data_IF_245629309379
#
_entry.id   IF_245629309379
#
_cell.length_a   1.000
_cell.length_b   1.000
_cell.length_c   1.000
_cell.angle_alpha   90.00
_cell.angle_beta   90.00
_cell.angle_gamma   90.00
#
_symmetry.space_group_name_H-M   'P 1'
#
loop_
_entity.id
_entity.type
_entity.pdbx_description
1 polymer ?
#
# COMPACT_ATOMS: atom_id res chain seq x y z
N UNK A 1 10.52 -19.30 0.52
CA UNK A 1 9.60 -18.28 -0.12
C UNK A 1 9.02 -18.50 -1.19
N UNK A 2 8.04 -17.94 -1.53
CA UNK A 2 7.25 -17.92 -3.30
C UNK A 2 7.15 -16.78 -3.72
N UNK A 3 7.72 -15.72 -2.99
CA UNK A 3 7.98 -14.54 -4.10
C UNK A 3 9.08 -13.80 -3.44
N UNK A 4 9.74 -12.80 -4.22
CA UNK A 4 10.67 -11.71 -3.44
C UNK A 4 10.07 -10.33 -3.67
N UNK A 5 10.02 -9.48 -2.54
CA UNK A 5 9.32 -8.23 -2.64
C UNK A 5 10.67 -6.87 -2.27
N UNK A 6 10.83 -6.46 -3.09
CA UNK A 6 12.18 -5.17 -3.52
C UNK A 6 11.11 -3.78 -3.09
N UNK A 7 11.86 -3.46 -2.28
CA UNK A 7 10.92 -2.07 -1.90
C UNK A 7 11.82 -0.89 -2.49
N UNK A 8 11.45 -0.06 -3.72
CA UNK A 8 12.08 1.05 -4.52
C UNK A 8 12.01 2.13 -3.96
N UNK A 9 10.92 2.96 -3.17
CA UNK A 9 10.44 4.43 -2.71
C UNK A 9 11.00 4.55 -1.48
N UNK A 10 12.65 3.74 -0.85
CA UNK A 10 12.80 4.12 0.21
C UNK A 10 14.55 4.58 0.03
N UNK A 11 14.98 4.79 -1.19
CA UNK A 11 16.52 5.64 -1.64
C UNK A 11 16.88 6.71 -0.89
N UNK A 12 16.35 7.60 -0.22
CA UNK A 12 16.50 8.42 0.30
C UNK A 12 15.61 7.98 1.88
N UNK A 13 16.25 8.55 3.34
CA UNK A 13 15.33 8.01 4.04
C UNK A 13 14.13 9.74 4.50
N UNK A 14 12.59 9.94 4.43
CA UNK A 14 12.48 11.00 4.79
C UNK A 14 12.87 11.21 5.87
N UNK A 15 12.42 12.46 6.26
CA UNK A 15 12.03 12.96 7.94
C UNK A 15 11.15 12.82 8.74
N UNK A 16 10.77 11.48 9.05
CA UNK A 16 9.66 11.60 9.77
C UNK A 16 9.66 12.24 11.67
N UNK A 17 8.36 13.30 11.60
CA UNK A 17 8.96 14.55 12.50
C UNK A 17 8.03 13.56 13.41
N UNK A 18 7.33 12.50 13.43
CA UNK A 18 7.18 12.35 14.86
C UNK A 18 7.54 10.91 15.36
N UNK A 19 8.63 10.62 14.43
CA UNK A 19 10.13 9.41 14.77
C UNK A 19 10.72 10.69 15.71
N UNK A 20 10.86 11.64 14.79
CA UNK A 20 11.97 12.78 15.69
C UNK A 20 11.62 13.35 16.86
N UNK A 21 9.94 13.70 16.84
CA UNK A 21 9.46 14.13 18.18
C UNK A 21 9.59 13.28 19.59
N UNK A 22 9.69 11.96 18.90
CA UNK A 22 9.91 10.78 19.78
C UNK A 22 10.89 10.48 20.48
N UNK A 23 12.13 10.96 19.78
CA UNK A 23 13.43 10.88 20.11
C UNK A 23 13.60 9.18 19.43
N UNK A 24 12.99 9.05 18.22
CA UNK A 24 13.47 7.37 17.74
C UNK A 24 14.33 7.27 16.93
N UNK A 25 15.47 6.87 17.15
CA UNK A 25 16.49 6.62 15.95
C UNK A 25 16.70 4.78 15.71
N UNK A 26 15.69 4.81 14.22
CA UNK A 26 16.13 3.86 13.96
C UNK A 26 17.37 2.54 13.81
N UNK A 27 17.68 1.35 14.55
CA UNK A 27 19.44 1.35 14.67
C UNK A 27 20.40 1.61 13.31
N UNK A 28 19.50 0.95 12.21
CA UNK A 28 20.04 1.04 10.84
C UNK A 28 20.12 2.38 10.14
N UNK A 29 19.79 2.98 10.93
CA UNK A 29 19.85 4.61 10.36
C UNK A 29 21.53 5.23 10.97
N UNK A 30 21.87 4.83 11.35
CA UNK A 30 23.41 4.60 12.31
C UNK A 30 24.63 4.07 11.64
N UNK A 31 23.82 2.91 10.99
CA UNK A 31 24.76 1.54 10.06
C UNK A 31 25.92 2.57 8.57
N UNK A 32 27.19 2.23 8.53
CA UNK A 32 27.80 2.40 6.92
C UNK A 32 27.51 1.77 6.17
N UNK A 33 27.00 2.02 4.87
CA UNK A 33 26.42 1.75 3.81
C UNK A 33 25.14 1.70 3.70
N UNK A 34 24.09 2.33 4.14
CA UNK A 34 22.97 2.60 3.80
C UNK A 34 22.51 3.04 2.36
N UNK A 35 23.57 3.39 1.69
CA UNK A 35 23.51 4.21 0.83
C UNK A 35 23.04 2.86 -0.56
N UNK A 36 22.92 1.92 -0.43
CA UNK A 36 22.86 0.68 -1.53
C UNK A 36 21.62 0.86 -2.49
N UNK A 37 20.52 1.64 -1.38
CA UNK A 37 19.32 2.05 -2.03
C UNK A 37 18.83 2.72 -2.59
N UNK A 38 19.88 3.78 -2.69
CA UNK A 38 20.10 4.99 -3.83
C UNK A 38 20.87 4.52 -4.75
N UNK A 39 21.46 3.35 -4.82
CA UNK A 39 22.14 2.87 -5.99
C UNK A 39 21.50 2.05 -6.59
N UNK A 40 19.79 1.55 -6.24
CA UNK A 40 19.38 0.51 -7.16
C UNK A 40 18.97 1.22 -8.26
N UNK A 41 18.85 0.26 -9.46
CA UNK A 41 18.96 0.53 -10.51
C UNK A 41 17.97 -0.03 -11.48
N UNK A 42 17.47 -0.05 -12.57
CA UNK A 42 16.79 -1.06 -13.27
C UNK A 42 17.35 -2.38 -13.98
N UNK A 43 18.83 -2.21 -13.84
CA UNK A 43 19.78 -2.95 -14.28
C UNK A 43 20.30 -4.26 -13.07
N UNK A 44 20.07 -3.62 -11.72
CA UNK A 44 19.48 -4.52 -10.19
C UNK A 44 19.06 -5.45 -10.76
N UNK A 45 17.66 -4.72 -11.09
CA UNK A 45 16.16 -5.82 -11.58
C UNK A 45 16.62 -7.03 -12.80
N UNK A 46 17.25 -6.88 -13.94
CA UNK A 46 17.89 -7.85 -14.67
C UNK A 46 18.34 -8.70 -14.16
N UNK A 47 19.28 -8.30 -13.16
CA UNK A 47 19.98 -9.20 -12.55
C UNK A 47 19.99 -10.24 -11.61
N UNK A 48 18.57 -9.68 -11.43
CA UNK A 48 17.39 -10.14 -10.04
C UNK A 48 16.99 -11.68 -10.94
N UNK A 49 16.52 -10.90 -12.15
CA UNK A 49 15.34 -11.74 -13.23
C UNK A 49 16.28 -13.03 -13.72
N UNK A 50 17.84 -12.81 -13.79
CA UNK A 50 18.35 -13.34 -14.37
C UNK A 50 19.17 -14.67 -13.72
N UNK A 51 19.19 -13.93 -12.15
CA UNK A 51 20.06 -14.90 -11.34
C UNK A 51 18.97 -15.96 -10.34
N UNK A 52 17.43 -15.49 -9.86
CA UNK A 52 16.89 -16.05 -9.59
C UNK A 52 15.60 -16.33 -9.97
N UNK A 53 15.07 -17.80 -9.85
CA UNK A 53 13.65 -18.16 -10.45
C UNK A 53 12.47 -17.52 -9.80
N UNK A 54 12.64 -16.93 -8.57
CA UNK A 54 11.53 -16.39 -7.83
C UNK A 54 10.53 -14.93 -8.29
N UNK A 55 9.58 -15.24 -8.00
CA UNK A 55 8.52 -13.70 -9.10
C UNK A 55 9.26 -12.61 -8.15
N UNK A 56 9.17 -11.51 -8.50
CA UNK A 56 9.61 -10.70 -8.46
C UNK A 56 8.51 -9.16 -8.39
N UNK A 57 8.17 -8.99 -6.71
CA UNK A 57 7.37 -7.99 -6.02
C UNK A 57 8.04 -6.33 -6.57
N UNK A 58 7.93 -5.47 -6.91
CA UNK A 58 8.56 -4.11 -6.80
C UNK A 58 7.60 -3.41 -6.56
N UNK A 59 7.96 -2.71 -5.25
CA UNK A 59 7.56 -2.10 -4.06
C UNK A 59 7.23 -0.90 -4.27
N UNK A 60 6.89 0.90 -3.87
CA UNK A 60 6.92 1.44 -4.15
C UNK A 60 6.81 2.22 -5.59
N UNK A 61 6.21 1.47 -6.84
CA UNK A 61 5.54 2.50 -7.48
C UNK A 61 4.67 2.83 -7.72
N UNK A 62 4.89 4.50 -8.47
CA UNK A 62 4.31 5.86 -7.83
C UNK A 62 3.39 6.35 -9.26
N UNK A 63 3.89 5.55 -10.30
CA UNK A 63 3.70 6.28 -11.67
C UNK A 63 3.47 5.62 -13.34
N UNK A 64 2.80 5.69 -13.95
CA UNK A 64 2.39 4.89 -15.16
C UNK A 64 3.58 4.72 -16.05
N UNK A 65 4.68 5.07 -16.21
CA UNK A 65 5.94 5.41 -16.56
C UNK A 65 6.67 4.25 -16.23
N UNK A 66 7.16 4.25 -14.28
CA UNK A 66 7.90 3.37 -14.34
C UNK A 66 6.77 1.75 -13.76
N UNK A 67 5.76 1.63 -13.56
CA UNK A 67 4.53 0.58 -14.08
C UNK A 67 5.32 0.22 -15.23
N UNK A 68 5.48 1.08 -16.11
CA UNK A 68 5.74 0.41 -17.70
C UNK A 68 7.11 -0.15 -18.17
N UNK A 69 7.92 0.37 -17.68
CA UNK A 69 9.46 0.00 -17.02
C UNK A 69 9.27 -1.28 -16.39
N UNK A 70 9.01 -1.45 -15.47
CA UNK A 70 8.74 -2.78 -14.58
C UNK A 70 8.34 -3.52 -15.31
N UNK A 71 7.27 -3.71 -16.03
CA UNK A 71 6.52 -4.43 -17.07
C UNK A 71 7.65 -4.71 -17.84
N UNK A 72 8.30 -4.14 -18.93
CA UNK A 72 8.93 -4.61 -19.63
C UNK A 72 10.40 -5.01 -18.95
N UNK A 73 10.81 -5.03 -18.02
CA UNK A 73 11.96 -5.89 -17.10
C UNK A 73 11.25 -7.08 -16.53
N UNK A 74 9.77 -7.43 -16.67
CA UNK A 74 9.51 -8.94 -16.41
C UNK A 74 9.34 -8.69 -15.06
N UNK A 75 8.70 -8.09 -14.45
CA UNK A 75 8.34 -7.70 -12.86
C UNK A 75 7.06 -8.18 -12.91
N UNK A 76 6.76 -9.52 -12.35
CA UNK A 76 5.50 -9.79 -12.03
C UNK A 76 4.64 -9.45 -10.73
N UNK A 77 4.74 -8.75 -10.21
CA UNK A 77 3.91 -8.03 -9.27
C UNK A 77 4.43 -6.29 -9.63
N UNK A 78 3.26 -5.21 -9.73
CA UNK A 78 4.02 -4.36 -9.46
C UNK A 78 3.13 -3.67 -8.06
N UNK A 79 3.65 -3.15 -7.16
CA UNK A 79 3.44 -2.98 -5.93
C UNK A 79 2.86 -1.33 -6.13
N UNK A 80 1.80 -0.42 -6.00
CA UNK A 80 1.57 0.74 -5.99
C UNK A 80 1.96 1.00 -4.78
N UNK A 81 2.21 1.96 -4.26
CA UNK A 81 2.79 2.76 -2.70
C UNK A 81 3.15 3.60 -2.48
N UNK A 82 2.81 4.53 -1.86
CA UNK A 82 3.86 6.08 -1.71
C UNK A 82 4.55 5.78 0.16
N UNK A 83 4.16 4.54 0.58
CA UNK A 83 4.80 4.08 2.04
C UNK A 83 3.87 4.61 2.87
N UNK A 84 1.88 4.53 2.87
CA UNK A 84 1.56 5.41 3.47
C UNK A 84 1.96 6.64 3.74
N UNK A 85 2.44 7.60 2.72
CA UNK A 85 2.28 9.10 2.99
C UNK A 85 3.67 9.57 3.82
N UNK A 86 4.80 8.84 3.82
CA UNK A 86 5.72 8.62 4.77
C UNK A 86 7.32 8.96 3.85
N UNK A 87 7.22 8.86 2.71
CA UNK A 87 8.48 9.33 2.02
C UNK A 87 8.74 10.52 2.01
N UNK A 88 7.78 10.83 0.47
CA UNK A 88 7.60 12.22 -0.02
C UNK A 88 6.32 12.95 0.36
N UNK A 89 6.35 13.79 1.13
CA UNK A 89 4.73 14.80 1.36
C UNK A 89 4.83 15.28 -0.20
N UNK A 90 3.65 15.87 -0.04
CA UNK A 90 2.77 16.58 -0.97
C UNK A 90 2.77 15.62 -2.16
N UNK A 91 2.54 14.43 -2.29
CA UNK A 91 2.80 13.15 -3.30
C UNK A 91 1.37 12.98 -3.33
N UNK A 92 0.66 12.56 -4.57
CA UNK A 92 -1.02 11.54 -4.84
C UNK A 92 -1.05 10.67 -4.23
N UNK A 93 -2.50 10.18 -3.54
CA UNK A 93 -2.53 8.47 -2.63
C UNK A 93 -2.48 7.72 -3.53
N UNK A 94 -1.47 6.59 -3.07
CA UNK A 94 -1.81 5.36 -3.73
C UNK A 94 -2.47 4.83 -4.37
N UNK A 95 -3.89 5.24 -4.09
CA UNK A 95 -5.33 5.37 -4.39
C UNK A 95 -5.63 5.89 -5.89
N UNK A 96 -5.06 6.91 -6.17
CA UNK A 96 -5.51 8.24 -6.83
C UNK A 96 -4.50 7.85 -7.98
N UNK A 97 -3.40 7.34 -7.79
CA UNK A 97 -2.33 6.51 -8.63
C UNK A 97 -2.40 5.28 -9.51
N UNK A 98 -3.47 4.64 -8.73
CA UNK A 98 -3.81 3.05 -9.01
C UNK A 98 -4.45 3.08 -10.35
N UNK A 99 -5.50 3.73 -11.22
CA UNK A 99 -6.01 3.61 -12.21
C UNK A 99 -4.94 3.62 -13.14
N UNK A 100 -4.03 4.74 -13.50
CA UNK A 100 -2.93 5.40 -14.50
C UNK A 100 -2.42 4.03 -14.65
N UNK A 101 -1.50 3.13 -13.20
CA UNK A 101 -1.02 2.37 -13.51
C UNK A 101 -1.67 1.13 -14.19
N UNK A 102 -2.70 0.81 -13.42
CA UNK A 102 -3.50 -0.16 -13.95
C UNK A 102 -3.64 -0.24 -16.09
N UNK A 103 -4.14 1.23 -16.07
CA UNK A 103 -3.63 1.28 -17.30
C UNK A 103 -2.40 0.84 -18.11
N UNK A 104 -1.17 1.51 -17.71
CA UNK A 104 -0.12 1.23 -18.46
C UNK A 104 0.57 0.05 -18.30
N UNK A 105 0.08 -0.68 -16.64
CA UNK A 105 0.42 -2.97 -17.15
C UNK A 105 -0.68 -3.02 -17.79
N UNK A 106 -2.05 -2.73 -17.42
CA UNK A 106 -2.86 -3.66 -19.14
C UNK A 106 -2.49 -5.38 -18.94
N UNK A 107 -2.62 -5.65 -18.02
CA UNK A 107 -2.92 -7.23 -17.10
C UNK A 107 -1.98 -8.24 -18.01
N UNK A 108 -0.36 -7.22 -17.75
CA UNK A 108 0.79 -8.03 -18.17
C UNK A 108 1.67 -8.31 -16.98
N UNK A 109 1.24 -8.07 -15.91
CA UNK A 109 1.74 -7.94 -14.24
C UNK A 109 0.83 -7.72 -13.31
N UNK A 110 0.73 -8.76 -12.39
CA UNK A 110 -0.64 -8.37 -11.25
C UNK A 110 0.09 -6.71 -10.94
N UNK A 111 -0.75 -6.31 -9.83
CA UNK A 111 -0.37 -4.98 -9.25
C UNK A 111 -1.62 -5.53 -8.04
N UNK A 112 -0.22 -5.30 -7.10
CA UNK A 112 -0.89 -4.23 -5.55
C UNK A 112 -0.69 -3.06 -5.12
N UNK A 113 -1.94 -3.04 -4.00
CA UNK A 113 -1.98 -1.47 -3.53
C UNK A 113 -2.24 -1.13 -2.35
N UNK A 114 -1.74 -0.24 -1.62
CA UNK A 114 -1.46 -0.29 -0.19
C UNK A 114 -1.80 1.14 -0.06
N UNK A 115 -1.86 1.73 1.17
CA UNK A 115 -1.92 3.35 1.57
C UNK A 115 -3.44 3.41 2.17
N UNK A 116 -3.75 4.11 3.46
CA UNK A 116 -5.24 4.24 3.74
C UNK A 116 -6.19 3.54 3.70
N UNK A 117 -6.06 2.44 3.46
CA UNK A 117 -6.91 0.83 3.89
C UNK A 117 -7.19 0.43 4.96
N UNK A 118 -8.61 0.69 5.35
CA UNK A 118 -9.01 1.02 6.76
C UNK A 118 -10.14 0.15 6.80
N UNK A 119 -10.98 -0.38 5.67
CA UNK A 119 -12.78 -0.86 5.71
C UNK A 119 -12.32 -1.98 4.78
N UNK A 120 -13.36 -2.59 4.91
CA UNK A 120 -13.58 -3.57 3.76
C UNK A 120 -13.87 -3.21 2.25
N UNK A 121 -14.90 -1.88 2.77
CA UNK A 121 -15.45 -1.10 1.48
C UNK A 121 -13.86 -0.48 0.94
N UNK A 122 -12.71 -0.04 1.42
CA UNK A 122 -11.63 0.54 0.87
C UNK A 122 -11.12 -0.73 -0.37
N UNK A 123 -11.05 -1.71 0.30
CA UNK A 123 -10.29 -3.30 -0.40
C UNK A 123 -11.09 -3.23 -1.70
N UNK A 124 -12.41 -3.22 -1.64
CA UNK A 124 -13.43 -2.92 -2.65
C UNK A 124 -13.16 -1.76 -3.65
N UNK A 125 -12.70 -0.90 -3.29
CA UNK A 125 -12.44 0.12 -4.28
C UNK A 125 -11.51 -0.29 -4.56
N UNK A 126 -10.20 -0.60 -4.04
CA UNK A 126 -9.09 -1.01 -4.78
C UNK A 126 -8.85 -1.67 -5.50
N UNK A 127 -9.74 -2.61 -5.63
CA UNK A 127 -9.70 -3.90 -6.86
C UNK A 127 -10.78 -3.34 -8.23
N UNK A 128 -11.89 -3.01 -7.60
CA UNK A 128 -12.83 -1.78 -8.74
C UNK A 128 -11.49 -0.87 -9.65
N UNK A 129 -10.73 -0.37 -9.03
CA UNK A 129 -9.82 0.46 -9.56
C UNK A 129 -8.45 -0.16 -10.49
N UNK A 130 -8.62 -1.50 -10.26
CA UNK A 130 -7.17 -2.59 -10.69
C UNK A 130 -6.75 -3.56 -10.59
N UNK A 131 -6.61 -3.13 -8.87
CA UNK A 131 -5.70 -3.73 -8.13
C UNK A 131 -6.41 -5.55 -7.55
N UNK A 132 -4.88 -6.15 -8.16
CA UNK A 132 -5.70 -7.72 -7.66
C UNK A 132 -5.45 -7.90 -6.21
N UNK A 133 -4.48 -7.32 -5.35
CA UNK A 133 -3.89 -7.29 -4.03
C UNK A 133 -4.40 -6.20 -3.34
N UNK A 134 -4.41 -5.95 -1.55
CA UNK A 134 -4.24 -4.60 -1.28
C UNK A 134 -3.92 -5.13 0.19
N UNK A 135 -2.81 -4.16 0.40
CA UNK A 135 -1.49 -4.64 1.24
C UNK A 135 -2.34 -3.56 2.69
N UNK A 136 -2.19 -4.13 3.93
CA UNK A 136 -2.73 -3.49 5.16
C UNK A 136 -1.59 -3.34 5.96
N UNK A 137 -1.44 -2.26 6.16
CA UNK A 137 0.03 -1.37 6.91
C UNK A 137 -0.47 -0.95 8.40
N UNK A 138 -0.59 0.35 8.80
CA UNK A 138 -0.80 0.67 10.14
C UNK A 138 -2.08 -0.01 10.95
N UNK A 139 -2.73 -0.79 10.39
CA UNK A 139 -4.23 -1.57 10.76
C UNK A 139 -3.52 -2.68 11.35
N UNK A 140 -2.79 -3.51 11.11
CA UNK A 140 -2.03 -4.53 11.13
C UNK A 140 -1.31 -4.33 12.52
N UNK A 141 -0.66 -3.03 12.74
CA UNK A 141 0.25 -2.36 13.99
C UNK A 141 -0.63 -1.87 15.35
N UNK A 142 -2.03 -1.84 14.67
CA UNK A 142 -3.27 -1.50 15.83
C UNK A 142 -3.82 -2.88 16.29
N UNK A 143 -4.16 -3.80 15.49
CA UNK A 143 -4.70 -5.08 15.58
C UNK A 143 -3.37 -5.82 16.78
N UNK A 144 -2.26 -5.82 16.59
CA UNK A 144 -1.21 -6.22 17.31
C UNK A 144 -0.67 -5.66 18.38
N UNK A 145 -0.86 -4.30 18.73
CA UNK A 145 -0.95 -3.42 19.90
C UNK A 145 -1.80 -3.53 20.70
N UNK A 146 -2.90 -3.96 20.06
CA UNK A 146 -4.63 -4.37 21.00
C UNK A 146 -4.47 -5.63 21.51
N UNK A 147 -4.15 -6.58 21.44
CA UNK A 147 -3.97 -7.91 21.65
C UNK A 147 -3.12 -8.68 20.96
N UNK A 148 -2.39 -8.75 20.44
CA UNK A 148 -0.83 -9.84 20.11
C UNK A 148 -1.40 -10.33 18.58
N UNK A 149 -1.08 -11.38 18.30
CA UNK A 149 -1.38 -12.12 17.24
C UNK A 149 -3.19 -11.98 17.39
N UNK A 150 -3.67 -12.01 18.55
CA UNK A 150 -5.52 -12.72 17.97
C UNK A 150 -6.05 -11.46 17.39
N UNK A 151 -5.25 -10.09 18.03
CA UNK A 151 -5.55 -8.71 17.75
C UNK A 151 -5.63 -8.59 15.83
N UNK A 152 -4.75 -9.10 15.87
CA UNK A 152 -4.45 -9.17 14.04
C UNK A 152 -5.13 -10.33 13.36
N UNK A 153 -5.54 -11.43 14.15
CA UNK A 153 -6.84 -12.60 13.34
C UNK A 153 -8.03 -11.51 13.34
N UNK A 154 -8.76 -11.15 14.39
CA UNK A 154 -9.85 -10.27 14.61
C UNK A 154 -9.71 -8.98 13.81
N UNK A 155 -8.86 -8.59 13.32
CA UNK A 155 -8.72 -6.98 12.10
C UNK A 155 -9.15 -8.27 10.72
N UNK A 156 -8.31 -8.64 10.83
CA UNK A 156 -8.93 -9.73 9.28
C UNK A 156 -9.81 -10.16 9.55
N UNK A 157 -10.43 -10.84 10.15
CA UNK A 157 -12.13 -11.14 10.09
C UNK A 157 -13.30 -10.15 10.19
N UNK A 158 -12.89 -8.99 10.49
CA UNK A 158 -13.76 -7.59 10.40
C UNK A 158 -13.86 -7.22 9.15
N UNK A 159 -12.47 -7.18 8.81
CA UNK A 159 -12.48 -6.72 7.10
C UNK A 159 -13.03 -7.97 6.06
N UNK A 160 -12.64 -8.51 6.59
CA UNK A 160 -13.62 -10.24 5.90
C UNK A 160 -14.91 -9.77 5.60
N UNK A 161 -15.51 -9.56 6.92
CA UNK A 161 -17.12 -9.64 7.38
C UNK A 161 -17.70 -8.04 6.63
N UNK A 162 -16.39 -7.64 6.33
CA UNK A 162 -16.86 -6.05 5.85
C UNK A 162 -17.11 -5.97 4.59
N UNK A 163 -16.01 -6.84 3.34
CA UNK A 163 -15.83 -7.21 2.54
C UNK A 163 -16.75 -8.14 1.73
N UNK A 164 -17.22 -9.30 3.02
CA UNK A 164 -18.53 -10.14 2.40
C UNK A 164 -19.76 -9.24 2.17
N UNK A 165 -20.10 -8.55 2.94
CA UNK A 165 -21.13 -7.39 3.60
C UNK A 165 -21.12 -6.55 2.01
N UNK A 166 -20.48 -5.96 1.65
CA UNK A 166 -19.66 -4.72 0.55
C UNK A 166 -20.41 -5.43 -0.45
N UNK A 167 -19.72 -7.01 -0.80
CA UNK A 167 -19.81 -7.92 -2.41
C UNK A 167 -21.36 -8.50 -2.37
N UNK A 168 -22.22 -8.32 -1.44
CA UNK A 168 -23.99 -8.83 -0.92
C UNK A 168 -24.69 -7.73 -1.51
N UNK A 169 -24.22 -6.36 -1.19
CA UNK A 169 -24.74 -4.95 -1.16
C UNK A 169 -24.90 -4.63 -2.54
N UNK A 170 -23.29 -4.66 -3.30
CA UNK A 170 -23.29 -4.81 -4.71
C UNK A 170 -23.86 -5.54 -5.56
N UNK A 171 -24.71 -6.54 -4.93
CA UNK A 171 -24.98 -7.65 -5.67
C UNK A 171 -23.86 -8.57 -6.43
N UNK A 172 -22.65 -9.25 -6.10
CA UNK A 172 -21.62 -9.27 -6.79
C UNK A 172 -21.41 -10.67 -5.34
N UNK A 173 -20.60 -11.85 -6.21
CA UNK A 173 -20.73 -12.80 -5.90
C UNK A 173 -18.60 -13.38 -5.99
N UNK A 174 -18.21 -12.52 -6.37
CA UNK A 174 -16.91 -12.29 -6.97
C UNK A 174 -16.30 -11.32 -6.74
N UNK A 175 -14.95 -10.94 -6.33
CA UNK A 175 -14.21 -10.05 -6.96
C UNK A 175 -14.06 -9.54 -8.33
N UNK A 176 -13.99 -10.03 -9.30
CA UNK A 176 -14.41 -10.65 -10.59
C UNK A 176 -15.68 -9.49 -11.38
N UNK A 177 -16.25 -9.26 -10.75
CA UNK A 177 -17.81 -9.04 -10.82
C UNK A 177 -17.56 -7.37 -10.63
N UNK A 178 -16.38 -7.16 -9.61
CA UNK A 178 -16.27 -5.24 -9.56
C UNK A 178 -15.64 -4.77 -10.19
N UNK A 179 -16.41 -3.78 -10.67
CA UNK A 179 -16.33 -2.43 -11.79
C UNK A 179 -15.83 -1.37 -11.90
N UNK A 180 -15.04 -0.50 -11.77
CA UNK A 180 -14.91 1.26 -11.67
C UNK A 180 -16.19 1.68 -11.76
N UNK A 181 -17.35 1.22 -12.59
CA UNK A 181 -18.92 2.08 -12.90
C UNK A 181 -19.26 1.80 -11.60
N UNK A 182 -19.09 0.83 -10.39
CA UNK A 182 -19.61 0.69 -9.38
C UNK A 182 -19.36 1.86 -8.15
N UNK A 183 -18.45 2.58 -8.54
CA UNK A 183 -17.67 3.98 -7.71
C UNK A 183 -18.29 4.84 -7.81
N UNK A 184 -18.68 5.62 -6.87
CA UNK A 184 -18.49 7.43 -7.71
C UNK A 184 -17.66 8.44 -6.97
N UNK A 185 -17.10 9.49 -6.95
CA UNK A 185 -16.08 10.78 -6.44
C UNK A 185 -17.72 10.80 -5.31
N UNK A 186 -16.62 11.29 -4.13
CA UNK A 186 -17.58 11.85 -3.19
C UNK A 186 -16.46 12.82 -2.17
N UNK A 187 -17.36 13.34 -2.08
CA UNK A 187 -16.68 14.63 -0.98
C UNK A 187 -15.81 14.18 0.26
N UNK A 188 -14.70 14.11 1.09
CA UNK A 188 -14.46 13.52 2.58
C UNK A 188 -15.55 13.76 3.21
N UNK A 189 -15.54 12.96 3.74
CA UNK A 189 -16.80 12.97 5.22
C UNK A 189 -16.65 14.16 6.26
N UNK A 190 -15.18 14.14 7.06
CA UNK A 190 -14.52 14.78 7.46
C UNK A 190 -13.03 14.78 7.00
N UNK A 191 -13.04 16.43 7.42
CA UNK A 191 -11.58 16.57 7.42
C UNK A 191 -10.36 15.71 7.62
N UNK A 192 -9.73 15.04 7.20
CA UNK A 192 -8.41 13.95 8.24
C UNK A 192 -7.79 14.66 9.06
N UNK A 193 -7.34 14.80 10.50
CA UNK A 193 -7.03 15.16 11.25
C UNK A 193 -5.29 14.47 10.87
N UNK A 194 -4.40 15.79 11.22
CA UNK A 194 -2.76 15.46 10.45
C UNK A 194 -1.97 14.25 11.37
N UNK A 195 -2.83 13.74 12.49
CA UNK A 195 -2.26 12.78 13.11
C UNK A 195 -3.25 11.10 13.79
N UNK A 196 -4.57 11.10 13.18
CA UNK A 196 -5.16 10.54 12.47
C UNK A 196 -4.93 9.42 11.59
N UNK A 197 -5.17 7.90 10.96
CA UNK A 197 -5.45 7.23 10.45
C UNK A 197 -7.06 7.43 10.26
N UNK A 198 -7.57 7.58 11.61
CA UNK A 198 -8.98 7.28 11.45
C UNK A 198 -9.99 8.97 11.46
N UNK A 199 -10.02 9.45 10.74
CA UNK A 199 -10.65 10.81 10.37
C UNK A 199 -12.21 10.76 11.27
N UNK A 200 -12.66 9.80 11.95
CA UNK A 200 -13.99 9.76 12.59
C UNK A 200 -13.51 9.77 14.26
N UNK A 201 -12.24 9.73 14.19
CA UNK A 201 -12.31 9.66 15.94
C UNK A 201 -11.52 10.95 16.33
N UNK A 202 -12.56 11.92 16.74
CA UNK A 202 -12.19 13.03 17.20
C UNK A 202 -12.03 12.92 18.67
N UNK A 203 -9.95 12.54 18.72
CA UNK A 203 -9.83 11.75 19.83
C UNK A 203 -9.54 12.66 20.96
N UNK A 204 -9.89 14.25 21.08
CA UNK A 204 -9.58 15.02 22.30
C UNK A 204 -10.85 15.25 22.88
N UNK A 205 -12.09 14.67 22.70
CA UNK A 205 -13.10 15.05 23.65
C UNK A 205 -13.14 13.59 24.57
N UNK A 206 -12.20 13.01 24.35
CA UNK A 206 -12.59 11.63 25.74
C UNK A 206 -11.61 11.70 26.53
N UNK A 207 -10.13 13.05 26.51
CA UNK A 207 -9.31 12.42 27.53
C UNK A 207 -9.13 13.49 28.83
N UNK A 208 -10.59 14.28 28.81
CA UNK A 208 -10.48 14.92 30.06
C UNK A 208 -11.31 14.51 31.04
#
# INVERSE_FOLDING_TARGET
YDAFCLTVDSANYSRRERDISNRFVKPWRTGKGADWQAALSWKDIERYKKKYPLPLILKGIATAEDARIAVEHGVDVIYVSNHGGRQLDHGLGAIDVLPEVADAVSGRSLIAVDGGFSRGTDIIKGIALGADFVGIGRMLCYGLAAAGADGVIRMLELLEEEVKLALGLLGANSYSQIEPTQLCSGAPVVDPGVVSAFPLLESDKFFY
#
